data_IF_507796724646
#
_entry.id   IF_507796724646
#
_cell.length_a   1.000
_cell.length_b   1.000
_cell.length_c   1.000
_cell.angle_alpha   90.00
_cell.angle_beta   90.00
_cell.angle_gamma   90.00
#
_symmetry.space_group_name_H-M   'P 1'
#
loop_
_entity.id
_entity.type
_entity.pdbx_description
1 polymer ?
#
# COMPACT_ATOMS: atom_id res chain seq x y z
N UNK A 1 6.08 28.07 38.48
CA UNK A 1 7.52 26.91 38.53
C UNK A 1 8.30 26.88 37.37
N UNK A 2 9.70 26.67 37.32
CA UNK A 2 10.35 26.60 36.33
C UNK A 2 10.14 25.42 35.09
N UNK A 3 10.03 25.76 33.95
CA UNK A 3 9.95 24.41 32.90
C UNK A 3 11.54 24.73 32.87
N UNK A 4 12.27 23.50 33.57
CA UNK A 4 13.63 23.20 32.82
C UNK A 4 13.23 22.59 31.18
N UNK A 5 13.56 23.27 30.40
CA UNK A 5 13.60 23.33 28.70
C UNK A 5 14.98 22.32 28.50
N UNK A 6 14.71 20.84 28.55
CA UNK A 6 15.87 20.08 28.57
C UNK A 6 15.62 20.47 26.92
N UNK A 7 17.33 20.67 26.47
CA UNK A 7 17.91 21.46 25.51
C UNK A 7 17.73 20.27 24.27
N UNK A 8 16.34 20.82 23.65
CA UNK A 8 16.09 19.55 22.45
C UNK A 8 17.04 20.00 21.30
N UNK A 9 18.13 19.01 21.07
CA UNK A 9 18.56 19.15 19.74
C UNK A 9 18.08 18.91 17.98
N UNK A 10 17.24 19.80 17.57
CA UNK A 10 17.09 20.09 16.03
C UNK A 10 18.03 19.17 15.56
N UNK A 11 18.20 18.49 14.81
CA UNK A 11 18.90 17.81 13.44
C UNK A 11 18.22 17.62 12.50
N UNK A 12 19.21 18.16 11.20
CA UNK A 12 18.45 18.19 10.07
C UNK A 12 18.85 16.88 9.64
N UNK A 13 17.66 16.09 9.31
CA UNK A 13 17.43 14.83 8.45
C UNK A 13 16.86 14.80 7.49
N UNK A 14 17.03 14.77 6.19
CA UNK A 14 16.49 14.44 5.10
C UNK A 14 16.06 13.43 4.42
N UNK A 15 14.76 12.70 5.22
CA UNK A 15 14.50 11.35 4.97
C UNK A 15 12.82 11.09 4.27
N UNK A 16 12.74 10.21 3.73
CA UNK A 16 11.28 9.44 3.05
C UNK A 16 11.19 8.45 4.70
N UNK A 17 9.94 9.18 4.39
CA UNK A 17 9.05 7.71 5.76
C UNK A 17 8.28 7.53 5.46
N UNK A 18 7.81 6.94 5.38
CA UNK A 18 6.16 5.74 4.94
C UNK A 18 5.94 4.60 6.26
N UNK A 19 4.65 4.93 7.19
CA UNK A 19 3.82 4.37 7.50
C UNK A 19 2.69 3.43 7.06
N UNK A 20 2.89 2.23 6.31
CA UNK A 20 1.97 2.06 5.32
C UNK A 20 0.40 1.87 6.13
N UNK A 21 0.53 1.35 7.30
CA UNK A 21 -0.56 1.44 8.00
C UNK A 21 -0.71 2.33 9.34
N UNK A 22 -1.11 3.76 9.06
CA UNK A 22 -1.39 3.70 10.69
C UNK A 22 -2.28 3.30 11.88
N UNK A 23 -3.45 2.71 11.73
CA UNK A 23 -4.08 2.26 12.41
C UNK A 23 -3.95 0.54 12.87
N UNK A 24 -3.07 0.20 12.13
CA UNK A 24 -2.09 -1.21 12.31
C UNK A 24 -1.22 -0.65 12.99
N UNK A 25 -0.30 0.12 13.03
CA UNK A 25 1.05 0.61 14.00
C UNK A 25 0.31 1.17 15.48
N UNK A 26 -0.99 1.66 15.10
CA UNK A 26 -1.56 1.71 16.71
C UNK A 26 -2.59 0.72 17.13
N UNK A 27 -2.48 -0.68 16.52
CA UNK A 27 -3.41 -1.35 16.65
C UNK A 27 -4.75 -1.45 16.90
N UNK A 28 -5.45 -0.43 15.76
CA UNK A 28 -6.56 0.04 15.59
C UNK A 28 -7.50 0.66 16.65
N UNK A 29 -6.61 1.81 17.28
CA UNK A 29 -7.83 2.29 18.33
C UNK A 29 -8.72 2.79 18.37
N UNK A 30 -9.66 2.93 17.00
CA UNK A 30 -10.52 3.20 16.40
C UNK A 30 -10.55 3.53 15.10
N UNK A 31 -12.11 2.68 14.07
CA UNK A 31 -12.22 3.47 13.01
C UNK A 31 -12.68 4.36 12.51
N UNK A 32 -12.85 5.86 13.79
CA UNK A 32 -13.27 7.00 13.84
C UNK A 32 -15.09 7.38 13.16
N UNK A 33 -15.00 8.91 12.74
CA UNK A 33 -16.01 8.76 12.26
C UNK A 33 -15.75 9.71 11.02
N UNK A 34 -16.93 10.15 9.88
CA UNK A 34 -16.80 11.09 8.96
C UNK A 34 -18.01 11.39 8.66
N UNK A 35 -18.05 12.59 8.46
CA UNK A 35 -18.92 13.47 7.99
C UNK A 35 -20.51 13.18 9.45
N UNK A 36 -19.91 12.77 10.46
CA UNK A 36 -21.02 12.58 11.67
C UNK A 36 -21.44 11.10 11.31
N UNK A 37 -20.92 10.25 10.44
CA UNK A 37 -21.15 8.48 10.49
C UNK A 37 -20.12 7.89 11.41
N UNK A 38 -20.27 6.37 11.49
CA UNK A 38 -19.53 5.58 12.20
C UNK A 38 -18.67 4.86 10.75
N UNK A 39 -17.57 5.06 10.41
CA UNK A 39 -16.80 4.16 9.51
C UNK A 39 -16.91 2.72 9.84
N UNK A 40 -17.38 2.11 8.84
CA UNK A 40 -17.50 0.11 8.78
C UNK A 40 -16.22 -0.18 8.71
N UNK A 41 -15.47 0.33 7.72
CA UNK A 41 -13.79 -0.49 7.53
C UNK A 41 -13.27 0.53 7.03
N UNK A 42 -11.79 0.57 7.44
CA UNK A 42 -10.61 1.29 6.56
C UNK A 42 -10.07 0.10 5.77
N UNK A 43 -9.98 0.33 4.47
CA UNK A 43 -8.98 -0.36 3.47
C UNK A 43 -7.80 0.32 3.24
N UNK A 44 -7.60 1.65 3.31
CA UNK A 44 -5.98 2.13 3.48
C UNK A 44 -5.86 3.59 4.51
N UNK A 45 -4.45 3.44 5.31
CA UNK A 45 -3.92 4.41 6.24
C UNK A 45 -3.08 4.46 6.27
N UNK A 46 -2.67 5.36 4.60
CA UNK A 46 -1.02 5.45 4.89
C UNK A 46 -0.85 7.10 5.43
N UNK A 47 0.13 7.05 6.18
CA UNK A 47 1.17 8.39 6.18
C UNK A 47 2.13 8.27 5.27
N UNK A 48 2.42 9.03 5.20
CA UNK A 48 3.61 9.56 4.14
C UNK A 48 4.34 11.03 4.45
N UNK A 49 5.35 11.14 4.53
CA UNK A 49 6.72 11.68 5.10
C UNK A 49 7.87 11.97 4.31
N UNK A 50 7.68 13.38 4.12
CA UNK A 50 9.26 14.01 3.45
C UNK A 50 9.69 14.79 4.58
N UNK A 51 10.50 14.11 5.28
CA UNK A 51 11.04 14.53 6.60
C UNK A 51 12.40 15.43 6.51
N UNK A 52 12.41 16.36 6.84
CA UNK A 52 13.64 17.72 7.09
C UNK A 52 14.43 18.02 8.55
N UNK A 53 14.13 17.89 9.58
CA UNK A 53 14.32 18.32 10.74
C UNK A 53 13.35 16.84 11.61
N UNK A 54 14.44 16.49 12.65
CA UNK A 54 13.90 15.43 13.37
C UNK A 54 14.36 16.22 15.35
N UNK A 55 13.50 15.65 16.43
CA UNK A 55 14.41 15.76 17.86
C UNK A 55 13.72 14.59 18.59
N UNK A 56 14.44 14.53 19.55
CA UNK A 56 14.05 13.41 20.52
C UNK A 56 13.89 13.95 21.83
N UNK A 57 12.68 14.04 22.46
CA UNK A 57 12.61 15.10 23.75
C UNK A 57 12.10 13.98 24.98
N UNK A 58 13.48 13.98 26.30
CA UNK A 58 12.87 13.10 26.96
C UNK A 58 12.23 13.96 28.45
N UNK A 59 11.16 13.23 28.46
CA UNK A 59 10.24 13.93 29.40
C UNK A 59 9.84 12.42 30.56
N UNK A 60 9.03 13.22 31.77
CA UNK A 60 9.02 12.66 32.74
C UNK A 60 8.18 11.52 32.60
N UNK A 61 6.79 11.46 31.35
CA UNK A 61 6.40 10.30 31.07
C UNK A 61 7.02 9.50 30.32
N UNK A 62 8.37 9.79 29.54
CA UNK A 62 8.80 9.12 28.35
C UNK A 62 9.15 9.75 27.22
N UNK A 63 9.91 9.46 26.04
CA UNK A 63 10.60 9.94 25.17
C UNK A 63 9.56 10.41 24.20
N UNK A 64 9.65 11.82 23.88
CA UNK A 64 8.66 12.16 22.42
C UNK A 64 9.67 12.01 20.95
N UNK A 65 9.33 12.08 20.24
CA UNK A 65 10.24 11.77 18.84
C UNK A 65 9.45 12.26 17.93
N UNK A 66 9.97 13.95 17.88
CA UNK A 66 9.13 15.06 16.40
C UNK A 66 9.99 14.56 15.14
N UNK A 67 9.05 14.82 14.04
CA UNK A 67 9.62 14.36 12.80
C UNK A 67 8.65 15.75 12.14
N UNK A 68 9.50 16.53 11.70
CA UNK A 68 9.24 18.14 10.85
C UNK A 68 9.47 17.94 9.16
N UNK A 69 8.52 18.32 8.18
CA UNK A 69 8.72 18.59 6.96
C UNK A 69 7.51 18.32 6.65
N UNK A 70 7.21 17.78 4.64
CA UNK A 70 5.99 17.78 4.35
C UNK A 70 5.33 16.03 4.48
N UNK A 71 4.54 16.26 5.24
CA UNK A 71 3.23 14.57 5.68
C UNK A 71 2.01 14.68 4.68
N UNK A 72 1.58 13.82 4.45
CA UNK A 72 0.67 13.55 4.09
C UNK A 72 -0.39 11.97 4.56
N UNK A 73 -1.87 12.41 4.80
CA UNK A 73 -2.33 11.01 5.74
C UNK A 73 -3.04 11.15 4.72
N UNK A 74 -2.87 9.72 4.10
CA UNK A 74 -4.02 9.31 3.18
C UNK A 74 -5.36 8.17 3.37
N UNK A 75 -6.10 7.99 3.11
CA UNK A 75 -7.69 7.39 3.34
C UNK A 75 -8.08 6.54 2.66
N UNK A 76 -8.76 5.53 2.73
CA UNK A 76 -9.73 4.65 1.82
C UNK A 76 -10.20 4.01 3.03
N UNK A 77 -12.12 4.07 2.83
CA UNK A 77 -12.90 3.54 3.92
C UNK A 77 -14.00 3.17 3.61
N UNK A 78 -14.74 2.53 3.97
CA UNK A 78 -16.46 2.93 3.89
C UNK A 78 -17.14 3.22 4.80
N UNK A 79 -18.38 4.24 4.47
CA UNK A 79 -19.31 4.65 5.84
C UNK A 79 -20.24 3.00 5.86
N UNK A 80 -20.56 2.26 4.53
CA UNK A 80 -21.12 1.41 4.50
C UNK A 80 -20.53 0.28 3.55
N UNK A 81 -21.03 -0.96 3.56
CA UNK A 81 -20.32 -1.90 2.88
C UNK A 81 -19.92 -1.77 1.15
N UNK A 82 -19.09 -1.95 0.47
CA UNK A 82 -19.13 -1.95 -0.85
C UNK A 82 -18.81 -0.24 -1.20
N UNK A 83 -18.89 0.95 -0.76
CA UNK A 83 -18.94 2.07 -1.14
C UNK A 83 -17.40 2.67 -0.62
N UNK A 84 -16.42 2.98 -1.06
CA UNK A 84 -15.09 3.40 -0.66
C UNK A 84 -15.59 5.26 -0.61
N UNK A 85 -14.76 5.77 -0.14
CA UNK A 85 -14.57 7.18 0.01
C UNK A 85 -12.74 7.18 0.56
N UNK A 86 -12.54 8.44 -0.40
CA UNK A 86 -11.31 8.71 -0.40
C UNK A 86 -11.07 9.64 0.53
N UNK A 87 -10.40 10.13 1.38
CA UNK A 87 -9.67 11.56 2.13
C UNK A 87 -8.17 11.40 2.48
N UNK A 88 -8.14 12.73 2.79
CA UNK A 88 -6.47 13.17 2.83
C UNK A 88 -6.09 14.29 3.91
N UNK A 89 -5.58 14.40 4.44
CA UNK A 89 -5.00 15.57 5.46
C UNK A 89 -3.28 15.75 5.35
N UNK A 90 -3.15 16.99 4.76
CA UNK A 90 -1.49 17.50 4.93
C UNK A 90 -1.66 17.70 6.37
N UNK A 91 0.30 17.49 6.51
CA UNK A 91 0.28 17.36 7.92
C UNK A 91 2.21 18.37 7.41
N UNK A 92 2.53 18.60 8.77
CA UNK A 92 3.83 19.30 8.88
C UNK A 92 4.39 19.52 9.91
N UNK A 93 4.25 17.68 10.80
CA UNK A 93 5.08 16.84 11.42
C UNK A 93 4.17 15.81 12.09
N UNK A 94 5.01 15.09 12.70
CA UNK A 94 4.98 14.13 13.32
C UNK A 94 5.68 13.94 14.75
N UNK A 95 4.22 13.41 15.60
CA UNK A 95 5.03 13.38 16.97
C UNK A 95 4.61 11.37 17.42
N UNK A 96 5.77 11.18 17.69
CA UNK A 96 5.82 9.40 18.43
C UNK A 96 6.15 9.45 19.73
N UNK A 97 5.40 9.30 20.76
CA UNK A 97 5.59 8.32 21.73
C UNK A 97 6.42 6.94 22.02
N UNK A 98 7.47 6.99 22.61
CA UNK A 98 8.55 6.03 22.62
C UNK A 98 7.81 4.72 22.82
N UNK A 99 6.72 4.33 23.67
CA UNK A 99 6.52 2.42 23.08
C UNK A 99 5.51 2.81 21.34
N UNK A 100 4.90 3.74 21.15
CA UNK A 100 4.66 3.54 19.38
C UNK A 100 5.91 3.51 18.52
N UNK A 101 7.19 4.63 18.81
CA UNK A 101 8.20 4.39 17.90
C UNK A 101 9.08 3.03 18.33
N UNK A 102 8.83 2.28 19.44
CA UNK A 102 9.63 0.93 19.41
C UNK A 102 8.97 0.22 19.00
N UNK A 103 7.77 0.21 18.97
CA UNK A 103 6.94 -0.50 18.12
C UNK A 103 7.37 -0.56 16.51
N UNK A 104 7.37 0.39 16.13
CA UNK A 104 8.45 0.79 14.66
C UNK A 104 9.41 -0.26 14.71
N UNK A 105 10.51 0.28 15.72
CA UNK A 105 11.99 -0.09 15.79
C UNK A 105 11.98 -1.82 15.82
N UNK A 106 10.97 -2.08 16.45
CA UNK A 106 11.36 -3.47 16.42
C UNK A 106 10.26 -4.74 15.19
N UNK A 107 9.77 -3.85 14.48
CA UNK A 107 9.05 -4.20 12.91
C UNK A 107 9.72 -5.44 12.41
N UNK A 108 9.21 -6.28 11.62
CA UNK A 108 9.61 -7.42 11.00
C UNK A 108 10.47 -6.62 10.06
N UNK A 109 11.83 -7.00 9.60
CA UNK A 109 12.08 -6.68 8.51
C UNK A 109 11.74 -7.19 7.20
N UNK A 110 11.48 -7.16 5.88
CA UNK A 110 10.78 -7.52 4.62
C UNK A 110 12.56 -8.40 3.65
N UNK A 111 13.13 -7.10 3.54
CA UNK A 111 14.08 -7.90 2.78
C UNK A 111 15.87 -7.19 3.25
N UNK A 112 15.95 -5.95 3.82
CA UNK A 112 16.81 -5.32 4.20
C UNK A 112 17.71 -5.82 5.60
N UNK A 113 18.12 -6.67 5.73
CA UNK A 113 18.92 -7.39 7.06
C UNK A 113 20.12 -6.75 7.42
N UNK A 114 20.98 -5.65 6.50
CA UNK A 114 22.10 -5.52 6.80
C UNK A 114 22.43 -3.75 6.37
N UNK A 115 21.31 -2.92 5.96
CA UNK A 115 21.77 -1.46 6.06
C UNK A 115 20.67 -0.57 7.48
N UNK A 116 21.70 -0.18 7.78
CA UNK A 116 21.21 0.71 9.05
C UNK A 116 20.07 2.08 8.58
N UNK A 117 20.61 2.50 8.18
CA UNK A 117 20.03 3.71 7.13
C UNK A 117 18.84 3.63 6.47
N UNK A 118 18.72 2.21 5.85
CA UNK A 118 17.27 1.81 5.30
C UNK A 118 16.60 0.89 5.54
N UNK A 119 15.39 1.32 6.44
CA UNK A 119 14.59 0.26 7.21
C UNK A 119 13.37 -0.01 5.81
N UNK A 120 13.17 -1.08 5.93
CA UNK A 120 11.71 -2.06 4.68
C UNK A 120 11.21 -3.04 5.78
N UNK A 121 10.43 -2.19 6.98
CA UNK A 121 9.82 -3.19 7.38
C UNK A 121 8.40 -3.03 7.05
N UNK A 122 7.70 -4.21 8.12
CA UNK A 122 6.11 -4.62 7.60
C UNK A 122 5.32 -3.25 7.71
N UNK A 123 5.71 -2.47 9.42
CA UNK A 123 5.27 -1.09 9.77
C UNK A 123 5.50 -0.09 9.39
N UNK A 124 6.79 -0.02 8.59
CA UNK A 124 7.76 1.34 8.25
C UNK A 124 9.09 1.16 6.45
N UNK A 125 8.69 1.46 6.16
CA UNK A 125 9.30 2.39 5.02
C UNK A 125 10.40 3.44 5.27
N UNK A 126 11.95 3.63 5.63
CA UNK A 126 12.51 4.85 5.79
C UNK A 126 13.88 4.73 4.75
N UNK A 127 14.06 5.50 4.14
CA UNK A 127 15.11 5.78 3.18
C UNK A 127 15.53 7.21 3.43
N UNK A 128 17.10 7.75 3.37
CA UNK A 128 17.49 8.77 3.47
C UNK A 128 17.40 9.51 1.93
N UNK A 129 16.65 10.63 1.71
CA UNK A 129 16.57 11.46 0.54
C UNK A 129 17.74 10.91 -0.57
N UNK A 130 19.23 11.74 -0.26
CA UNK A 130 20.10 11.49 -1.09
C UNK A 130 20.70 9.85 -0.67
N UNK A 131 21.31 9.39 -1.51
CA UNK A 131 21.54 8.13 -1.84
C UNK A 131 23.14 8.06 -2.42
N UNK A 132 23.56 9.36 -2.43
CA UNK A 132 24.96 9.27 -3.26
C UNK A 132 26.08 8.45 -2.64
N UNK A 133 26.20 8.26 -1.24
CA UNK A 133 26.88 7.23 -0.48
C UNK A 133 26.97 6.16 -0.74
N UNK A 134 25.97 5.67 -1.40
CA UNK A 134 25.70 4.25 -1.42
C UNK A 134 26.09 3.84 -3.05
N UNK A 135 26.69 2.07 -3.38
CA UNK A 135 26.61 1.95 -4.40
C UNK A 135 25.65 1.75 -5.69
N UNK A 136 25.67 1.55 -6.83
CA UNK A 136 25.03 1.01 -7.64
C UNK A 136 24.39 0.64 -7.62
N UNK A 137 24.63 -0.90 -7.43
CA UNK A 137 23.92 -2.17 -6.78
C UNK A 137 22.99 -2.11 -5.55
N UNK A 138 23.68 -1.41 -4.47
CA UNK A 138 22.87 -1.16 -3.59
C UNK A 138 21.49 0.11 -3.69
N UNK A 139 21.69 0.67 -4.55
CA UNK A 139 20.93 1.68 -5.01
C UNK A 139 19.96 1.09 -5.95
N UNK A 140 19.96 0.30 -7.28
CA UNK A 140 19.29 -0.53 -7.92
C UNK A 140 18.39 -1.77 -6.80
N UNK A 141 19.22 -1.73 -6.00
CA UNK A 141 18.54 -2.98 -5.42
C UNK A 141 17.17 -2.46 -4.19
N UNK A 142 17.70 -1.20 -3.43
CA UNK A 142 16.75 -0.08 -2.88
C UNK A 142 15.71 0.18 -4.15
N UNK A 143 15.90 0.89 -5.57
CA UNK A 143 15.43 1.02 -6.47
C UNK A 143 14.11 0.20 -6.15
N UNK A 144 14.62 -1.11 -6.96
CA UNK A 144 13.74 -2.30 -6.70
C UNK A 144 13.11 -2.63 -5.79
N UNK A 145 13.17 -2.81 -4.60
CA UNK A 145 12.37 -2.94 -3.14
C UNK A 145 11.61 -1.57 -3.09
N UNK A 146 11.41 -0.46 -3.04
CA UNK A 146 10.57 0.16 -2.93
C UNK A 146 9.70 0.45 -4.22
N UNK A 147 9.83 0.24 -5.16
CA UNK A 147 8.99 0.11 -6.40
C UNK A 147 7.87 -0.82 -6.17
N UNK A 148 8.65 -2.07 -6.03
CA UNK A 148 7.29 -3.66 -5.59
C UNK A 148 6.50 -2.92 -4.28
N UNK A 149 7.45 -3.04 -3.11
CA UNK A 149 6.62 -2.91 -2.20
C UNK A 149 5.63 -1.84 -1.49
N UNK A 150 6.37 -0.70 -2.16
CA UNK A 150 5.55 0.73 -1.55
C UNK A 150 4.87 1.50 -3.00
N UNK A 151 5.82 1.85 -4.38
CA UNK A 151 5.23 3.01 -5.48
C UNK A 151 4.44 2.30 -6.28
N UNK A 152 4.12 1.16 -6.54
CA UNK A 152 3.43 0.14 -7.26
C UNK A 152 1.88 -0.01 -6.45
N UNK A 153 2.21 -0.36 -5.10
CA UNK A 153 0.62 -0.67 -4.38
C UNK A 153 0.28 0.53 -4.35
N UNK A 154 0.63 1.70 -4.11
CA UNK A 154 0.45 2.88 -3.60
C UNK A 154 0.05 4.12 -4.35
N UNK A 155 0.62 4.06 -6.23
CA UNK A 155 0.71 4.45 -7.21
C UNK A 155 0.14 5.98 -7.13
N UNK A 156 -1.20 5.79 -6.69
CA UNK A 156 -2.46 6.90 -6.92
C UNK A 156 -2.23 7.63 -6.01
N UNK A 157 -1.57 7.30 -4.62
CA UNK A 157 -1.22 8.03 -3.52
C UNK A 157 -0.20 8.66 -3.73
N UNK A 158 0.81 8.33 -4.25
CA UNK A 158 2.33 9.16 -4.28
C UNK A 158 1.53 10.81 -5.42
N UNK A 159 1.19 9.78 -6.32
CA UNK A 159 0.78 11.34 -7.64
C UNK A 159 0.04 12.12 -6.77
N UNK A 160 -1.07 11.95 -6.57
CA UNK A 160 -2.37 12.74 -5.47
C UNK A 160 -1.48 13.47 -4.51
N UNK A 161 -0.31 13.35 -3.57
CA UNK A 161 0.42 13.96 -3.41
C UNK A 161 1.53 14.95 -3.77
N UNK A 162 1.85 14.61 -4.62
CA UNK A 162 2.64 15.53 -5.31
C UNK A 162 1.75 16.68 -6.36
N UNK A 163 0.80 15.93 -6.44
CA UNK A 163 -0.06 17.09 -7.18
C UNK A 163 -0.27 17.99 -5.86
N UNK A 164 -0.37 17.76 -4.59
CA UNK A 164 -1.13 18.45 -3.64
C UNK A 164 0.29 19.61 -2.88
N UNK A 165 1.09 19.01 -3.21
CA UNK A 165 2.95 19.68 -3.04
C UNK A 165 3.13 20.41 -4.31
N UNK A 166 2.67 20.00 -5.40
CA UNK A 166 2.46 21.50 -6.42
C UNK A 166 1.84 22.65 -6.08
N UNK A 167 0.34 21.93 -5.78
CA UNK A 167 -0.32 23.46 -5.56
C UNK A 167 0.14 24.75 -5.13
N UNK A 168 0.15 25.80 -5.41
CA UNK A 168 0.51 26.77 -4.56
C UNK A 168 -0.23 26.98 -3.10
N UNK A 169 -1.58 26.71 -2.97
CA UNK A 169 -2.22 26.69 -1.99
C UNK A 169 -2.67 25.93 -0.79
N UNK A 170 -1.64 24.61 -0.65
CA UNK A 170 -0.95 23.55 0.06
C UNK A 170 -0.21 24.05 0.91
N UNK A 171 0.25 23.30 1.98
CA UNK A 171 1.39 23.63 3.31
C UNK A 171 1.87 25.23 3.22
N UNK A 172 0.85 25.97 3.30
CA UNK A 172 1.02 27.62 3.65
C UNK A 172 1.39 27.60 4.86
N UNK A 173 2.48 27.14 5.93
CA UNK A 173 2.52 27.41 7.24
C UNK A 173 2.27 28.97 7.48
N UNK A 174 2.64 29.67 6.78
CA UNK A 174 2.29 31.03 7.85
C UNK A 174 0.64 31.02 8.16
N UNK A 175 -0.08 30.78 7.30
CA UNK A 175 -1.45 30.62 6.89
C UNK A 175 -2.00 29.67 7.85
N UNK A 176 -1.84 28.41 7.66
CA UNK A 176 -2.36 27.04 7.79
C UNK A 176 -1.47 26.43 9.14
N UNK A 177 -0.75 27.39 9.72
CA UNK A 177 0.56 27.09 10.98
C UNK A 177 0.89 25.63 10.68
N UNK A 178 1.47 25.05 11.90
CA UNK A 178 1.65 23.59 11.67
C UNK A 178 0.16 22.46 11.98
N UNK A 179 0.69 21.56 11.31
CA UNK A 179 -0.49 20.51 11.31
C UNK A 179 0.55 18.76 11.64
N UNK A 180 0.27 18.77 13.36
CA UNK A 180 0.46 17.74 13.39
C UNK A 180 0.02 15.93 13.78
N UNK A 181 0.10 15.00 13.25
CA UNK A 181 -0.31 14.08 13.77
C UNK A 181 0.68 13.58 14.86
N UNK A 182 -0.05 12.87 16.15
CA UNK A 182 0.32 12.80 16.80
C UNK A 182 -0.07 11.57 17.69
N UNK A 183 1.14 10.75 19.12
CA UNK A 183 0.63 9.85 19.48
C UNK A 183 0.91 10.16 20.72
N UNK A 184 1.36 11.42 20.95
CA UNK A 184 1.60 11.85 22.51
C UNK A 184 0.51 11.47 23.51
N UNK A 185 0.61 11.38 25.13
CA UNK A 185 -0.40 10.87 25.82
C UNK A 185 -1.43 11.39 25.88
N UNK A 186 -1.70 12.56 26.00
CA UNK A 186 -2.62 13.64 26.19
C UNK A 186 -3.52 13.54 24.81
N UNK A 187 -3.26 13.37 23.71
CA UNK A 187 -3.48 13.33 22.45
C UNK A 187 -3.26 11.99 21.53
N UNK A 188 -4.01 10.98 21.78
CA UNK A 188 -3.08 10.09 21.45
C UNK A 188 -3.94 9.37 19.77
N UNK A 189 -3.49 9.39 18.75
CA UNK A 189 -4.29 9.18 17.74
C UNK A 189 -5.06 10.32 16.99
N UNK A 190 -4.32 11.82 17.27
CA UNK A 190 -5.26 12.94 17.01
C UNK A 190 -4.33 13.91 15.94
N UNK A 191 -5.04 14.47 14.99
CA UNK A 191 -4.12 15.51 14.89
C UNK A 191 -4.11 16.99 15.60
N UNK A 192 -3.32 17.72 15.78
CA UNK A 192 -3.10 18.95 16.27
C UNK A 192 -3.11 19.76 15.38
N UNK A 193 -3.92 21.15 15.39
CA UNK A 193 -3.59 22.27 14.58
C UNK A 193 -3.58 23.66 15.44
N UNK A 194 -3.03 24.81 14.57
CA UNK A 194 -3.12 25.99 15.59
C UNK A 194 -4.52 26.35 15.77
N UNK A 195 -4.78 27.31 16.99
CA UNK A 195 -6.03 28.60 16.65
C UNK A 195 -6.26 29.23 15.85
N UNK A 196 -4.76 29.89 15.56
CA UNK A 196 -4.82 31.05 14.85
C UNK A 196 -4.98 30.57 13.00
N UNK A 197 -5.20 29.41 12.77
CA UNK A 197 -5.56 29.09 11.67
C UNK A 197 -6.29 30.12 10.44
N UNK A 198 -5.98 29.60 9.01
CA UNK A 198 -7.19 30.05 8.49
C UNK A 198 -7.58 29.31 7.97
N UNK A 199 -9.37 28.58 8.83
CA UNK A 199 -9.86 27.60 8.46
C UNK A 199 -10.62 27.16 7.46
N UNK A 200 -9.74 26.12 6.30
CA UNK A 200 -10.95 25.87 5.82
C UNK A 200 -11.79 24.51 6.29
N UNK A 201 -12.86 24.95 6.40
CA UNK A 201 -14.06 24.32 7.15
C UNK A 201 -14.38 22.53 7.09
N UNK A 202 -13.30 22.28 6.09
CA UNK A 202 -13.27 20.62 5.14
C UNK A 202 -12.38 19.85 6.09
N UNK A 203 -11.16 21.02 6.53
CA UNK A 203 -9.90 19.59 7.10
C UNK A 203 -10.79 19.37 8.83
N UNK A 204 -11.26 20.42 9.09
CA UNK A 204 -12.12 20.39 10.97
C UNK A 204 -12.87 19.12 10.64
N UNK A 205 -13.29 18.72 9.61
CA UNK A 205 -14.44 17.32 9.97
C UNK A 205 -13.63 16.30 10.54
N UNK A 206 -14.25 15.31 11.19
CA UNK A 206 -13.55 14.07 11.95
C UNK A 206 -13.08 13.52 10.56
N UNK A 207 -12.36 12.23 10.92
CA UNK A 207 -11.88 11.43 9.59
C UNK A 207 -11.33 10.20 10.36
N UNK A 208 -11.99 9.32 9.07
CA UNK A 208 -11.70 8.13 9.25
C UNK A 208 -9.98 7.47 10.30
N UNK A 209 -10.07 6.63 10.63
CA UNK A 209 -8.87 6.27 11.77
C UNK A 209 -8.30 7.15 12.57
N UNK A 210 -8.57 8.34 12.91
CA UNK A 210 -8.11 9.33 14.23
C UNK A 210 -9.29 9.50 14.80
N UNK A 211 -9.22 9.90 16.54
CA UNK A 211 -9.99 10.06 17.28
C UNK A 211 -11.02 11.13 16.99
N UNK A 212 -9.94 12.50 17.08
CA UNK A 212 -10.31 13.69 16.44
C UNK A 212 -9.14 14.24 15.64
N UNK A 213 -9.42 15.66 15.14
CA UNK A 213 -8.39 16.93 14.80
C UNK A 213 -9.38 18.31 16.51
N UNK A 214 -7.37 18.11 16.99
CA UNK A 214 -7.74 19.01 18.03
C UNK A 214 -6.79 20.36 18.28
N UNK A 215 -7.02 21.69 18.51
CA UNK A 215 -6.38 22.86 18.53
C UNK A 215 -5.33 22.40 19.64
N UNK A 216 -4.39 22.68 19.69
CA UNK A 216 -3.26 22.99 20.81
C UNK A 216 -1.90 22.86 20.16
N UNK A 217 -1.97 22.81 18.70
CA UNK A 217 -0.19 22.67 18.26
C UNK A 217 0.76 23.67 19.31
N UNK A 218 0.49 25.07 19.24
CA UNK A 218 1.04 26.04 18.99
C UNK A 218 1.55 25.85 20.79
N UNK A 219 0.26 25.23 21.87
CA UNK A 219 1.20 24.51 23.19
C UNK A 219 2.02 24.03 23.40
N UNK A 220 1.86 22.72 22.90
CA UNK A 220 2.84 21.46 22.73
C UNK A 220 4.03 22.16 21.82
N UNK A 221 4.36 22.60 20.91
CA UNK A 221 5.56 23.70 20.55
C UNK A 221 6.15 24.25 21.44
N UNK A 222 5.82 25.27 22.14
CA UNK A 222 5.77 26.37 22.76
C UNK A 222 6.59 25.40 24.37
N UNK A 223 6.34 24.14 24.58
CA UNK A 223 6.73 23.90 25.66
C UNK A 223 7.73 23.28 25.50
N UNK A 224 8.14 22.34 24.11
CA UNK A 224 9.29 21.56 24.23
C UNK A 224 10.15 22.66 23.23
N UNK A 225 10.06 23.69 22.23
CA UNK A 225 11.52 23.96 21.67
C UNK A 225 10.87 25.66 21.67
N UNK A 226 12.19 26.84 21.45
CA UNK A 226 12.24 27.88 21.87
C UNK A 226 12.21 28.57 20.38
N UNK A 227 12.11 30.28 20.30
CA UNK A 227 11.45 30.88 19.51
C UNK A 227 12.62 30.56 18.09
N UNK A 228 13.72 30.48 18.52
CA UNK A 228 14.43 30.19 17.31
C UNK A 228 14.63 28.53 16.89
N UNK A 229 13.96 27.38 17.57
CA UNK A 229 14.15 26.34 16.93
C UNK A 229 12.60 26.35 16.08
N UNK A 230 11.41 26.97 16.35
CA UNK A 230 10.20 27.02 15.97
C UNK A 230 10.11 27.34 14.65
N UNK A 231 10.82 28.92 14.16
CA UNK A 231 11.72 28.96 13.50
C UNK A 231 12.47 28.67 12.25
N UNK A 232 13.20 27.72 12.55
CA UNK A 232 14.24 26.97 11.94
C UNK A 232 13.41 25.52 11.37
N UNK A 233 12.41 24.87 12.48
CA UNK A 233 11.27 24.23 11.89
C UNK A 233 10.19 24.36 10.90
N UNK A 234 10.06 26.40 10.59
CA UNK A 234 9.23 26.90 9.76
C UNK A 234 9.95 26.90 8.60
N UNK A 235 10.76 27.17 8.39
CA UNK A 235 11.85 27.16 7.25
C UNK A 235 12.44 26.13 7.02
N UNK A 236 12.01 24.73 7.70
CA UNK A 236 12.43 23.73 7.15
C UNK A 236 10.91 23.02 6.12
N UNK A 237 10.38 23.47 6.77
CA UNK A 237 8.41 23.00 5.92
C UNK A 237 8.35 24.12 4.29
N UNK A 238 9.14 25.33 4.57
CA UNK A 238 9.04 25.90 2.95
C UNK A 238 10.20 25.70 2.59
N UNK A 239 11.30 25.27 2.84
CA UNK A 239 12.12 24.63 1.79
C UNK A 239 11.79 23.59 1.28
N UNK A 240 11.06 22.59 2.32
CA UNK A 240 10.96 21.35 1.77
C UNK A 240 9.56 21.57 0.28
N UNK A 241 8.96 22.51 0.46
CA UNK A 241 7.79 22.86 -0.04
C UNK A 241 7.78 23.39 -1.39
N UNK A 242 9.19 24.62 -1.18
CA UNK A 242 9.65 24.93 -2.91
C UNK A 242 10.57 24.18 -3.10
N UNK A 243 10.91 22.88 -2.50
CA UNK A 243 11.99 21.76 -3.07
C UNK A 243 11.42 21.27 -4.18
N UNK A 244 10.00 20.67 -3.04
CA UNK A 244 9.25 19.55 -4.06
C UNK A 244 8.25 19.97 -4.95
N UNK A 245 7.73 21.26 -4.97
CA UNK A 245 7.06 21.75 -5.84
C UNK A 245 7.36 22.08 -7.39
N UNK A 246 8.51 21.90 -7.04
CA UNK A 246 9.39 22.79 -8.15
C UNK A 246 10.11 21.38 -9.10
N UNK A 247 9.87 20.62 -8.96
CA UNK A 247 10.48 18.36 -8.80
C UNK A 247 10.10 18.38 -10.10
N UNK A 248 10.48 18.18 -10.86
CA UNK A 248 9.87 17.39 -12.24
C UNK A 248 9.80 15.66 -11.70
N UNK A 249 9.09 14.97 -12.16
CA UNK A 249 9.00 13.37 -12.10
C UNK A 249 8.23 12.70 -12.87
N UNK A 250 8.57 11.24 -12.76
CA UNK A 250 8.34 10.41 -14.04
C UNK A 250 6.71 9.63 -13.30
N UNK A 251 5.46 9.94 -13.66
CA UNK A 251 4.51 9.60 -13.08
C UNK A 251 4.60 7.56 -13.25
N UNK A 252 5.48 7.17 -14.15
CA UNK A 252 5.54 5.35 -14.66
C UNK A 252 6.57 5.45 -13.25
N UNK A 253 7.54 6.28 -12.93
CA UNK A 253 9.01 5.76 -12.38
C UNK A 253 8.90 6.88 -10.79
N UNK A 254 7.90 6.50 -10.11
CA UNK A 254 8.13 7.44 -8.56
C UNK A 254 8.87 7.28 -7.75
N UNK A 255 9.92 6.59 -7.98
CA UNK A 255 11.60 6.50 -7.13
C UNK A 255 12.08 8.01 -7.68
N UNK A 256 11.80 8.41 -8.85
CA UNK A 256 12.60 9.80 -9.35
C UNK A 256 12.00 11.39 -8.56
N UNK A 257 11.14 10.88 -7.73
CA UNK A 257 10.40 12.03 -6.93
C UNK A 257 12.02 12.11 -5.43
N UNK A 258 12.51 10.70 -5.24
CA UNK A 258 13.45 10.69 -4.43
C UNK A 258 14.82 11.48 -4.90
N UNK A 259 15.11 10.91 -6.08
CA UNK A 259 16.35 11.03 -6.93
C UNK A 259 16.75 12.57 -7.32
N UNK A 260 15.04 13.30 -7.65
CA UNK A 260 15.21 14.31 -7.69
C UNK A 260 15.11 15.48 -6.90
N UNK A 261 14.42 15.11 -5.84
CA UNK A 261 14.78 15.81 -4.57
C UNK A 261 16.02 15.76 -4.19
N UNK A 262 16.64 14.97 -4.07
CA UNK A 262 18.14 14.41 -3.52
C UNK A 262 18.99 15.88 -4.06
N UNK A 263 18.96 16.14 -5.30
CA UNK A 263 19.55 17.14 -6.20
C UNK A 263 18.81 18.71 -6.06
N UNK A 264 17.96 19.25 -5.16
CA UNK A 264 17.38 20.17 -4.83
C UNK A 264 17.54 20.36 -3.11
N UNK A 265 17.95 19.65 -2.14
CA UNK A 265 18.28 18.93 -1.14
C UNK A 265 19.44 19.54 -0.59
N UNK A 266 20.43 19.08 -1.51
CA UNK A 266 22.01 18.61 -1.85
C UNK A 266 22.79 20.08 -1.00
N UNK A 267 21.92 20.75 0.04
CA UNK A 267 22.40 22.23 0.93
C UNK A 267 22.73 21.51 1.84
N UNK A 268 21.81 20.63 1.99
CA UNK A 268 22.61 20.02 3.86
C UNK A 268 23.59 19.45 3.72
N UNK A 269 23.48 19.87 5.42
CA UNK A 269 24.52 18.91 5.45
C UNK A 269 24.89 16.74 5.60
N UNK A 270 25.80 16.58 4.87
CA UNK A 270 26.02 14.68 5.31
C UNK A 270 25.78 14.36 6.13
N UNK A 271 24.74 13.58 6.58
CA UNK A 271 24.57 12.60 7.24
C UNK A 271 25.73 12.07 7.50
N UNK A 272 26.50 12.45 9.12
CA UNK A 272 27.45 11.53 9.54
C UNK A 272 27.24 10.00 9.54
N UNK A 273 28.53 9.71 8.92
CA UNK A 273 28.96 8.44 7.99
C UNK A 273 29.26 8.01 9.33
N UNK A 274 29.00 7.04 9.90
CA UNK A 274 28.80 5.75 11.10
C UNK A 274 29.79 4.77 10.38
N UNK A 275 30.88 5.07 10.47
CA UNK A 275 32.25 4.22 10.74
C UNK A 275 31.22 3.06 10.80
N UNK A 276 31.51 1.58 9.69
CA UNK A 276 30.87 0.53 9.81
C UNK A 276 32.00 -0.35 10.85
N UNK A 277 31.09 -0.80 12.27
CA UNK A 277 31.50 -1.31 13.53
C UNK A 277 30.28 -2.30 12.88
N UNK A 278 31.13 -3.88 12.81
CA UNK A 278 30.52 -4.61 12.52
C UNK A 278 29.41 -5.17 13.91
N UNK A 279 28.03 -4.75 13.28
CA UNK A 279 27.27 -4.58 14.69
C UNK A 279 26.54 -5.88 15.12
N UNK A 280 26.63 -6.02 16.37
CA UNK A 280 25.88 -7.58 16.84
C UNK A 280 24.80 -7.38 16.50
N UNK A 281 23.67 -8.08 16.49
CA UNK A 281 22.11 -8.06 16.26
C UNK A 281 21.43 -7.43 17.43
N UNK A 282 21.43 -6.29 17.67
CA UNK A 282 20.43 -5.49 19.10
C UNK A 282 19.24 -5.57 18.58
N UNK A 283 18.36 -5.93 19.76
CA UNK A 283 17.10 -5.93 19.30
C UNK A 283 16.09 -5.06 18.94
N UNK A 284 16.77 -3.57 18.66
CA UNK A 284 15.98 -2.29 18.51
C UNK A 284 17.02 -1.59 17.40
N UNK A 285 16.52 -1.13 16.23
CA UNK A 285 17.43 0.17 15.82
C UNK A 285 16.94 0.99 15.25
N UNK A 286 17.40 2.11 15.37
CA UNK A 286 17.75 3.70 15.49
C UNK A 286 16.66 3.76 14.34
N UNK A 287 15.10 4.64 14.34
CA UNK A 287 14.67 4.64 12.93
C UNK A 287 14.92 6.47 12.51
N UNK A 288 15.49 7.24 13.84
CA UNK A 288 16.02 8.52 13.66
C UNK A 288 17.46 8.85 14.48
N UNK A 289 18.15 9.69 13.63
CA UNK A 289 19.47 9.92 14.18
C UNK A 289 19.11 10.60 15.64
N UNK A 290 18.15 11.29 16.11
CA UNK A 290 18.04 11.67 17.01
C UNK A 290 17.81 10.38 18.22
N UNK A 291 17.25 9.32 17.64
CA UNK A 291 16.81 8.00 18.84
C UNK A 291 17.90 7.73 19.02
N UNK A 292 18.91 7.78 18.54
CA UNK A 292 20.41 6.70 18.74
C UNK A 292 20.46 6.58 20.59
N UNK A 293 20.46 7.85 21.24
CA UNK A 293 20.66 7.44 22.69
C UNK A 293 19.53 7.15 23.59
N UNK A 294 18.30 6.44 23.10
CA UNK A 294 17.69 5.73 23.60
C UNK A 294 17.52 4.21 22.84
N UNK A 295 18.41 3.57 22.33
CA UNK A 295 17.83 2.43 21.27
C UNK A 295 17.79 1.44 22.70
N UNK A 296 18.23 1.37 23.84
CA UNK A 296 18.41 0.22 24.57
C UNK A 296 17.40 0.62 25.49
N UNK A 297 16.19 1.57 25.66
CA UNK A 297 15.32 2.13 26.78
C UNK A 297 13.91 1.40 25.67
N UNK A 298 13.37 0.26 26.59
CA UNK A 298 12.32 -0.44 25.98
C UNK A 298 10.87 0.44 26.61
N UNK A 299 9.89 0.80 25.95
CA UNK A 299 8.41 1.33 26.88
C UNK A 299 7.75 0.09 26.34
N UNK A 300 6.66 -0.44 27.47
CA UNK A 300 5.73 -1.27 27.53
C UNK A 300 4.32 -0.37 26.97
N UNK A 301 3.83 -0.72 26.54
CA UNK A 301 2.37 -0.31 25.56
C UNK A 301 1.83 -0.20 26.78
N UNK A 302 1.61 1.24 27.04
CA UNK A 302 0.26 1.58 27.90
C UNK A 302 -1.23 0.59 27.95
N UNK A 303 -1.83 0.37 29.24
CA UNK A 303 -3.16 -0.36 29.43
C UNK A 303 -4.13 0.61 29.40
N UNK A 304 -3.96 1.84 29.08
CA UNK A 304 -4.63 2.77 29.06
C UNK A 304 -5.30 3.22 27.76
N UNK A 305 -3.95 2.65 26.66
CA UNK A 305 -4.03 2.54 24.95
C UNK A 305 -4.62 1.41 24.64
N UNK A 306 -6.11 1.07 24.50
CA UNK A 306 -6.47 -0.08 23.78
C UNK A 306 -6.26 -0.26 22.64
N UNK A 307 -5.29 -1.35 22.60
CA UNK A 307 -5.49 -2.33 21.28
C UNK A 307 -6.59 -2.92 20.68
N UNK A 308 -6.88 -3.69 19.34
CA UNK A 308 -7.79 -4.32 19.13
C UNK A 308 -7.56 -4.77 17.43
N UNK A 309 -8.07 -5.94 17.49
CA UNK A 309 -8.04 -6.31 16.43
C UNK A 309 -8.78 -5.29 15.45
N UNK A 310 -8.37 -5.39 14.04
CA UNK A 310 -8.73 -4.60 12.83
C UNK A 310 -10.36 -5.50 12.66
N UNK A 311 -10.30 -6.80 12.66
CA UNK A 311 -11.45 -7.57 12.80
C UNK A 311 -12.55 -7.28 13.82
N UNK A 312 -12.18 -7.03 15.11
CA UNK A 312 -13.48 -6.82 16.02
C UNK A 312 -13.91 -5.74 16.07
N UNK A 313 -12.99 -4.57 15.35
CA UNK A 313 -13.95 -3.35 15.08
C UNK A 313 -15.02 -3.74 14.11
N UNK A 314 -14.14 -4.20 13.14
CA UNK A 314 -15.51 -3.57 11.79
C UNK A 314 -16.58 -4.59 12.12
N UNK A 315 -16.34 -6.06 13.30
CA UNK A 315 -17.49 -7.04 13.55
C UNK A 315 -18.33 -6.03 14.36
N UNK A 316 -17.63 -5.66 15.22
CA UNK A 316 -19.00 -4.64 16.22
C UNK A 316 -19.54 -3.37 15.25
N UNK A 317 -19.49 -2.72 14.40
CA UNK A 317 -20.17 -1.77 13.79
C UNK A 317 -21.52 -2.51 13.82
N UNK A 318 -22.08 -1.94 14.03
CA UNK A 318 -23.64 -1.63 13.88
C UNK A 318 -24.48 -0.79 12.91
N UNK A 319 -24.62 -1.05 11.25
CA UNK A 319 -25.41 -0.03 10.79
C UNK A 319 -26.09 0.40 11.26
N UNK A 320 -25.96 1.88 11.16
CA UNK A 320 -27.26 2.99 11.23
C UNK A 320 -27.89 2.62 10.79
N UNK A 321 -29.14 2.18 10.62
CA UNK A 321 -30.84 2.27 9.20
C UNK A 321 -30.91 3.90 9.11
N UNK A 322 -29.92 4.18 8.05
CA UNK A 322 -29.72 5.58 7.70
C UNK A 322 -30.72 5.44 6.49
N UNK A 323 -32.15 5.98 6.78
CA UNK A 323 -32.66 6.09 5.18
C UNK A 323 -32.30 6.57 4.50
N UNK A 324 -32.54 5.09 3.47
CA UNK A 324 -31.66 5.15 1.91
C UNK A 324 -32.17 6.69 1.23
N UNK A 325 -30.95 7.66 1.15
CA UNK A 325 -31.47 9.10 0.07
C UNK A 325 -31.78 7.88 -1.18
N UNK A 326 -33.53 8.21 -1.50
CA UNK A 326 -33.52 7.45 -2.89
C UNK A 326 -33.67 9.47 -3.56
N UNK A 327 -32.84 9.64 -4.06
CA UNK A 327 -33.08 10.97 -5.20
C UNK A 327 -34.72 11.31 -5.05
N UNK A 328 -35.21 11.96 -5.08
CA UNK A 328 -36.80 12.23 -5.65
C UNK A 328 -36.74 12.13 -6.94
N UNK A 329 -37.53 11.43 -7.10
CA UNK A 329 -37.38 10.53 -8.86
C UNK A 329 -37.99 11.81 -9.98
N UNK A 330 -36.68 12.74 -10.46
CA UNK A 330 -37.15 13.51 -10.97
C UNK A 330 -37.66 12.88 -12.22
N UNK A 331 -39.34 13.38 -12.36
CA UNK A 331 -40.05 13.06 -13.60
C UNK A 331 -39.21 12.31 -15.09
N UNK A 332 -39.56 11.01 -15.22
CA UNK A 332 -40.03 10.17 -16.18
C UNK A 332 -39.18 11.06 -17.62
N UNK A 333 -37.73 10.96 -17.70
CA UNK A 333 -37.49 11.02 -19.07
C UNK A 333 -37.05 9.38 -19.68
N UNK A 334 -38.21 9.35 -20.89
CA UNK A 334 -38.49 7.73 -21.18
C UNK A 334 -36.93 7.50 -21.58
N UNK A 335 -36.16 6.35 -21.08
CA UNK A 335 -35.06 5.68 -21.55
C UNK A 335 -35.64 5.44 -23.11
N UNK A 336 -34.63 5.47 -23.73
CA UNK A 336 -34.69 4.55 -25.28
C UNK A 336 -34.71 3.35 -24.87
N UNK A 337 -35.40 2.44 -25.52
CA UNK A 337 -35.54 0.55 -25.75
C UNK A 337 -34.21 0.22 -26.37
N UNK A 338 -33.19 -0.38 -25.15
CA UNK A 338 -32.11 -1.24 -25.09
C UNK A 338 -32.39 -2.31 -25.47
N UNK A 339 -32.78 -3.11 -26.41
CA UNK A 339 -32.73 -4.63 -26.05
C UNK A 339 -32.70 -5.27 -24.49
N UNK A 340 -32.94 -5.75 -24.04
CA UNK A 340 -32.62 -7.16 -23.49
C UNK A 340 -31.51 -7.57 -23.03
N UNK A 341 -30.13 -7.21 -22.39
CA UNK A 341 -28.93 -7.43 -22.36
C UNK A 341 -29.19 -8.38 -21.05
N UNK A 342 -29.50 -9.62 -21.35
CA UNK A 342 -29.23 -11.02 -20.54
C UNK A 342 -27.83 -10.58 -19.76
N UNK A 343 -27.57 -9.65 -18.80
CA UNK A 343 -26.23 -10.25 -17.89
C UNK A 343 -26.28 -11.79 -17.07
N UNK A 344 -25.28 -12.68 -17.60
CA UNK A 344 -24.92 -13.87 -17.65
C UNK A 344 -24.00 -12.78 -16.05
N UNK A 345 -24.42 -13.33 -14.74
CA UNK A 345 -23.65 -12.81 -13.33
C UNK A 345 -22.58 -13.94 -13.72
N UNK A 346 -21.11 -13.37 -14.11
CA UNK A 346 -19.66 -13.50 -13.93
C UNK A 346 -19.37 -13.79 -12.46
N UNK A 347 -19.32 -14.22 -11.61
CA UNK A 347 -19.16 -14.82 -10.44
C UNK A 347 -17.28 -14.61 -10.66
N UNK A 348 -17.10 -13.47 -9.67
CA UNK A 348 -15.80 -13.71 -9.82
C UNK A 348 -14.80 -14.77 -8.63
N UNK A 349 -14.78 -15.62 -8.48
CA UNK A 349 -13.92 -16.50 -8.24
C UNK A 349 -12.51 -16.52 -8.20
N UNK A 350 -11.74 -16.15 -6.72
CA UNK A 350 -10.39 -16.02 -6.28
C UNK A 350 -9.77 -17.39 -7.10
N UNK A 351 -8.67 -17.17 -7.55
CA UNK A 351 -7.65 -18.18 -7.74
C UNK A 351 -6.99 -19.04 -7.18
N UNK A 352 -7.67 -18.97 -5.60
CA UNK A 352 -7.27 -19.88 -4.63
C UNK A 352 -8.26 -20.44 -4.22
N UNK A 353 -9.60 -20.89 -4.39
CA UNK A 353 -10.74 -21.79 -4.25
C UNK A 353 -9.61 -23.73 -4.79
N UNK A 354 -9.97 -24.39 -3.97
CA UNK A 354 -9.27 -25.69 -3.37
C UNK A 354 -9.82 -26.48 -5.09
N UNK A 355 -8.79 -26.63 -5.47
CA UNK A 355 -9.25 -27.18 -7.07
C UNK A 355 -9.86 -28.89 -6.33
N UNK A 356 -10.95 -28.92 -7.42
CA UNK A 356 -12.06 -30.26 -7.08
C UNK A 356 -11.11 -31.50 -6.90
N UNK A 357 -10.89 -32.39 -6.55
CA UNK A 357 -10.90 -33.55 -6.26
C UNK A 357 -11.56 -34.87 -7.36
N UNK A 358 -10.41 -35.22 -8.08
CA UNK A 358 -11.69 -35.51 -8.84
C UNK A 358 -11.45 -37.72 -8.95
N UNK A 359 -12.02 -38.19 -9.33
CA UNK A 359 -11.68 -39.75 -9.54
C UNK A 359 -10.95 -40.12 -10.34
N UNK A 360 -10.15 -41.05 -10.55
CA UNK A 360 -9.38 -41.69 -11.77
C UNK A 360 -10.26 -41.97 -12.89
N UNK A 361 -9.95 -41.77 -14.05
CA UNK A 361 -10.90 -42.46 -15.44
C UNK A 361 -9.47 -43.03 -16.21
N UNK A 362 -9.99 -44.08 -16.94
CA UNK A 362 -8.99 -44.50 -18.16
C UNK A 362 -9.02 -43.23 -19.04
N UNK A 363 -8.47 -42.60 -19.70
CA UNK A 363 -7.70 -42.42 -20.85
C UNK A 363 -8.43 -42.63 -22.20
N UNK A 364 -9.13 -41.71 -22.98
CA UNK A 364 -10.23 -42.45 -23.80
C UNK A 364 -9.03 -42.83 -25.09
N UNK A 365 -9.25 -43.49 -26.32
CA UNK A 365 -8.39 -43.74 -27.56
C UNK A 365 -8.67 -42.20 -28.12
N UNK A 366 -7.55 -41.71 -28.30
CA UNK A 366 -7.51 -40.89 -29.29
C UNK A 366 -7.28 -41.07 -30.87
N UNK A 367 -7.92 -40.75 -31.96
CA UNK A 367 -8.25 -40.78 -33.02
C UNK A 367 -6.55 -40.21 -33.77
N UNK A 368 -6.03 -40.93 -34.97
CA UNK A 368 -4.49 -40.74 -35.52
C UNK A 368 -4.95 -40.06 -36.60
N UNK A 369 -5.83 -39.96 -37.35
CA UNK A 369 -6.22 -39.33 -38.55
C UNK A 369 -7.31 -38.53 -38.93
N UNK A 370 -7.34 -37.94 -38.23
CA UNK A 370 -8.73 -36.36 -38.24
C UNK A 370 -8.56 -35.64 -37.31
N UNK A 371 -7.63 -34.47 -37.35
CA UNK A 371 -7.73 -33.47 -36.88
C UNK A 371 -9.09 -32.70 -36.00
N UNK A 372 -10.45 -32.81 -36.06
CA UNK A 372 -11.17 -32.74 -36.08
C UNK A 372 -11.83 -33.60 -34.72
N UNK A 373 -11.85 -34.95 -35.22
CA UNK A 373 -12.19 -35.65 -34.08
C UNK A 373 -11.03 -35.73 -32.89
N UNK A 374 -9.57 -35.63 -33.46
CA UNK A 374 -8.67 -35.37 -32.15
C UNK A 374 -8.99 -34.00 -31.55
N UNK A 375 -9.47 -33.01 -31.77
CA UNK A 375 -10.10 -31.71 -30.98
C UNK A 375 -10.78 -32.18 -30.30
N UNK A 376 -11.98 -32.89 -31.06
CA UNK A 376 -13.63 -32.91 -30.19
C UNK A 376 -13.08 -33.90 -29.26
N UNK A 377 -12.24 -35.14 -29.46
CA UNK A 377 -11.59 -35.84 -28.49
C UNK A 377 -11.29 -35.28 -26.67
N UNK A 378 -10.19 -34.18 -27.35
CA UNK A 378 -9.68 -33.57 -26.52
C UNK A 378 -10.57 -32.52 -25.85
N UNK A 379 -11.46 -32.19 -26.20
CA UNK A 379 -12.90 -31.36 -25.62
C UNK A 379 -13.50 -31.75 -24.95
N UNK A 380 -14.00 -33.39 -25.22
CA UNK A 380 -14.27 -34.24 -24.05
C UNK A 380 -14.02 -34.54 -22.98
N UNK A 381 -12.67 -34.84 -23.22
CA UNK A 381 -11.81 -35.36 -21.81
C UNK A 381 -11.86 -33.68 -20.77
N UNK A 382 -11.87 -32.85 -21.01
CA UNK A 382 -11.66 -31.97 -20.07
C UNK A 382 -13.64 -31.37 -20.06
N UNK A 383 -14.34 -31.46 -20.69
CA UNK A 383 -15.55 -31.23 -19.98
C UNK A 383 -16.13 -32.42 -19.22
N UNK A 384 -15.90 -34.06 -19.56
CA UNK A 384 -15.76 -35.18 -18.62
C UNK A 384 -15.11 -35.06 -16.81
N UNK A 385 -14.49 -33.58 -16.70
CA UNK A 385 -13.74 -33.58 -15.47
C UNK A 385 -12.79 -34.67 -15.05
N UNK A 386 -11.38 -34.69 -16.29
CA UNK A 386 -10.64 -35.79 -15.91
C UNK A 386 -9.59 -35.03 -14.91
N UNK A 387 -8.44 -35.63 -14.38
CA UNK A 387 -7.36 -35.16 -13.39
C UNK A 387 -6.40 -34.42 -14.45
N UNK A 388 -6.02 -33.33 -13.93
CA UNK A 388 -4.88 -32.03 -14.69
C UNK A 388 -3.52 -33.15 -15.76
N UNK A 389 -3.21 -33.92 -14.72
CA UNK A 389 -2.42 -34.74 -15.33
C UNK A 389 -3.07 -35.77 -16.50
N UNK A 390 -4.26 -36.65 -16.48
CA UNK A 390 -4.46 -37.30 -17.59
C UNK A 390 -5.00 -35.95 -18.80
N UNK A 391 -5.55 -35.03 -18.47
CA UNK A 391 -5.51 -34.00 -19.13
C UNK A 391 -4.43 -33.25 -20.03
N UNK A 392 -3.25 -33.34 -19.39
CA UNK A 392 -1.75 -33.23 -19.73
C UNK A 392 -1.51 -34.29 -20.74
N UNK A 393 -1.88 -35.28 -20.26
CA UNK A 393 -1.36 -36.50 -21.37
C UNK A 393 -2.07 -36.40 -22.68
N UNK A 394 -3.22 -36.18 -22.49
CA UNK A 394 -3.96 -35.98 -23.74
C UNK A 394 -3.78 -35.15 -24.91
N UNK A 395 -3.53 -34.30 -23.83
CA UNK A 395 -2.63 -32.81 -24.83
C UNK A 395 -1.75 -33.32 -25.55
N UNK A 396 -0.76 -33.95 -24.58
CA UNK A 396 0.59 -34.50 -25.45
C UNK A 396 0.21 -35.18 -26.92
N UNK A 397 -0.50 -36.20 -26.89
CA UNK A 397 -1.03 -37.69 -27.66
C UNK A 397 -1.82 -36.80 -28.86
N UNK A 398 -2.69 -35.73 -28.17
CA UNK A 398 -3.56 -34.65 -29.48
C UNK A 398 -2.02 -34.23 -30.30
N UNK A 399 -1.55 -33.64 -29.77
CA UNK A 399 -0.07 -32.74 -30.25
C UNK A 399 0.40 -33.59 -31.15
N UNK A 400 1.14 -34.89 -30.95
CA UNK A 400 1.80 -35.30 -31.80
C UNK A 400 0.86 -36.23 -32.95
N UNK A 401 0.01 -36.69 -32.53
CA UNK A 401 -0.89 -36.99 -34.07
C UNK A 401 -1.05 -35.65 -34.61
N UNK A 402 -1.64 -35.00 -34.08
CA UNK A 402 -2.16 -33.39 -35.16
C UNK A 402 -0.15 -33.15 -35.68
N UNK A 403 0.59 -32.75 -35.08
CA UNK A 403 1.94 -33.14 -35.54
C UNK A 403 2.03 -34.04 -37.14
N UNK A 404 1.83 -34.97 -37.59
CA UNK A 404 1.84 -36.09 -38.65
C UNK A 404 0.96 -35.33 -39.49
N UNK A 405 0.09 -34.54 -39.45
CA UNK A 405 -1.04 -33.94 -40.35
C UNK A 405 -0.40 -32.77 -40.95
N UNK A 406 -0.63 -31.71 -39.86
CA UNK A 406 -0.16 -30.73 -39.98
C UNK A 406 1.00 -29.26 -38.70
N UNK A 407 2.07 -29.41 -39.76
CA UNK A 407 3.25 -29.27 -39.31
C UNK A 407 3.75 -27.65 -38.91
N UNK A 408 2.81 -26.93 -39.23
CA UNK A 408 2.92 -25.04 -38.75
C UNK A 408 1.64 -25.27 -38.26
N UNK A 409 1.14 -25.06 -36.90
CA UNK A 409 -0.08 -24.72 -36.30
C UNK A 409 -0.06 -24.12 -35.56
N UNK A 410 0.03 -22.53 -35.17
CA UNK A 410 0.25 -22.00 -33.68
C UNK A 410 -0.19 -22.78 -32.74
N UNK A 411 -1.04 -23.40 -32.84
CA UNK A 411 -2.05 -23.84 -31.05
C UNK A 411 -1.52 -24.92 -30.68
N UNK A 412 -0.35 -25.53 -31.82
CA UNK A 412 0.75 -26.74 -31.32
C UNK A 412 1.68 -26.71 -30.10
N UNK A 413 1.68 -25.12 -30.21
CA UNK A 413 2.96 -24.30 -29.10
C UNK A 413 1.89 -24.48 -27.97
N UNK A 414 0.83 -24.14 -27.92
CA UNK A 414 0.14 -24.03 -26.83
C UNK A 414 -0.47 -25.18 -25.66
N UNK A 415 -0.84 -26.11 -26.78
CA UNK A 415 -0.86 -27.66 -26.59
C UNK A 415 0.47 -28.37 -25.76
N UNK A 416 1.84 -27.52 -26.36
CA UNK A 416 3.12 -28.28 -25.47
C UNK A 416 3.00 -27.60 -24.14
N UNK A 417 2.72 -26.12 -24.06
CA UNK A 417 2.31 -25.63 -23.14
C UNK A 417 1.72 -26.14 -21.99
N UNK A 418 0.36 -25.94 -22.15
CA UNK A 418 -0.65 -26.76 -21.37
C UNK A 418 -0.21 -28.21 -20.89
N UNK A 419 0.08 -28.86 -21.79
CA UNK A 419 0.63 -30.06 -21.32
C UNK A 419 2.18 -30.53 -20.39
N UNK A 420 3.12 -29.37 -20.58
CA UNK A 420 4.35 -29.33 -20.10
C UNK A 420 3.76 -28.97 -18.53
N UNK A 421 2.61 -27.88 -18.41
CA UNK A 421 2.26 -27.58 -16.80
C UNK A 421 1.37 -28.55 -16.43
N UNK A 422 0.63 -29.04 -17.16
CA UNK A 422 -0.54 -30.09 -16.34
C UNK A 422 0.18 -31.65 -15.95
N UNK A 423 0.90 -32.07 -16.67
CA UNK A 423 1.87 -32.98 -15.95
C UNK A 423 2.46 -33.14 -15.21
N UNK A 424 2.64 -31.67 -14.68
CA UNK A 424 3.58 -31.24 -13.17
C UNK A 424 2.50 -31.34 -12.20
N UNK A 425 1.28 -31.29 -12.70
CA UNK A 425 0.16 -31.13 -11.23
C UNK A 425 0.21 -32.80 -10.67
N UNK A 426 0.17 -32.71 -9.44
CA UNK A 426 -0.83 -33.91 -8.92
C UNK A 426 -1.34 -34.76 -8.64
N UNK A 427 -1.76 -35.91 -8.84
CA UNK A 427 -2.71 -36.66 -9.20
C UNK A 427 -3.93 -36.89 -8.82
N UNK A 428 -5.39 -36.94 -8.96
CA UNK A 428 -6.24 -36.60 -8.83
C UNK A 428 -7.16 -34.80 -8.43
N UNK A 429 -6.01 -34.33 -9.13
CA UNK A 429 -6.70 -32.67 -8.88
C UNK A 429 -7.11 -32.25 -9.96
N UNK A 430 -8.19 -31.88 -10.19
CA UNK A 430 -9.36 -31.30 -11.06
C UNK A 430 -8.65 -30.16 -11.64
N UNK A 431 -9.08 -29.65 -13.16
CA UNK A 431 -9.33 -28.26 -13.45
C UNK A 431 -10.53 -27.06 -12.35
N UNK A 432 -9.83 -26.09 -11.97
CA UNK A 432 -10.77 -25.21 -11.14
C UNK A 432 -11.77 -24.75 -12.33
N UNK A 433 -13.53 -24.36 -12.23
CA UNK A 433 -14.28 -23.31 -12.80
C UNK A 433 -13.66 -22.94 -14.21
N UNK A 434 -12.80 -21.91 -13.48
CA UNK A 434 -12.08 -20.87 -14.44
C UNK A 434 -10.94 -21.70 -15.45
N UNK A 435 -10.19 -22.45 -14.61
CA UNK A 435 -9.05 -22.91 -16.23
C UNK A 435 -10.09 -23.64 -16.65
N UNK A 436 -10.70 -24.32 -16.25
CA UNK A 436 -11.95 -24.95 -17.69
C UNK A 436 -12.24 -24.53 -18.53
N UNK A 437 -13.08 -23.58 -18.28
CA UNK A 437 -13.72 -22.39 -18.88
C UNK A 437 -12.70 -22.09 -19.78
N UNK A 438 -11.40 -21.63 -19.41
CA UNK A 438 -10.31 -21.25 -20.59
C UNK A 438 -9.94 -21.76 -21.26
N UNK A 439 -9.34 -23.50 -20.77
CA UNK A 439 -8.71 -24.05 -21.68
C UNK A 439 -9.88 -24.81 -22.72
N UNK A 440 -11.48 -24.99 -22.32
CA UNK A 440 -12.75 -24.94 -23.49
C UNK A 440 -12.71 -23.88 -24.32
N UNK A 441 -12.26 -22.35 -24.07
CA UNK A 441 -12.32 -21.64 -24.88
C UNK A 441 -11.30 -21.93 -26.01
N UNK A 442 -9.79 -21.95 -25.60
CA UNK A 442 -8.69 -22.14 -26.79
C UNK A 442 -9.10 -23.42 -27.47
N UNK A 443 -9.78 -25.26 -26.58
CA UNK A 443 -10.30 -25.19 -27.82
C UNK A 443 -10.76 -25.43 -28.65
N UNK A 444 -11.86 -24.28 -28.68
CA UNK A 444 -13.29 -24.19 -29.11
C UNK A 444 -12.82 -23.41 -30.44
N UNK A 445 -11.70 -22.72 -30.10
CA UNK A 445 -10.58 -21.42 -30.91
C UNK A 445 -9.93 -22.24 -32.17
N UNK A 446 -9.19 -23.14 -31.41
CA UNK A 446 -8.61 -24.49 -32.19
C UNK A 446 -9.41 -25.33 -33.45
N UNK A 447 -10.67 -26.06 -33.06
CA UNK A 447 -11.43 -26.40 -33.50
C UNK A 447 -12.22 -25.19 -34.69
N UNK A 448 -12.30 -24.15 -34.37
CA UNK A 448 -12.80 -23.10 -35.57
C UNK A 448 -11.75 -22.47 -36.25
N UNK A 449 -10.00 -23.23 -36.10
CA UNK A 449 -9.47 -22.23 -37.14
C UNK A 449 -9.36 -23.69 -38.06
N UNK A 450 -9.12 -24.35 -37.08
CA UNK A 450 -9.61 -25.98 -38.10
C UNK A 450 -10.39 -26.31 -39.31
N UNK A 451 -11.60 -25.95 -38.74
CA UNK A 451 -13.00 -26.34 -39.64
C UNK A 451 -12.63 -25.09 -40.97
N UNK A 452 -12.07 -23.57 -40.65
CA UNK A 452 -12.09 -22.83 -41.76
C UNK A 452 -11.03 -22.79 -42.31
N UNK A 453 -9.56 -23.79 -42.28
CA UNK A 453 -8.61 -24.50 -42.61
C UNK A 453 -9.04 -25.45 -43.99
N UNK A 454 -9.47 -26.50 -43.67
CA UNK A 454 -10.14 -27.49 -44.07
C UNK A 454 -11.53 -26.95 -45.30
N UNK A 455 -12.36 -26.08 -44.98
CA UNK A 455 -13.30 -25.13 -45.89
C UNK A 455 -12.65 -24.65 -47.19
N UNK A 456 -11.36 -24.29 -46.93
CA UNK A 456 -10.49 -23.73 -47.84
C UNK A 456 -10.19 -24.68 -48.99
N UNK A 457 -10.09 -26.54 -48.92
CA UNK A 457 -9.54 -26.99 -49.32
C UNK A 457 -11.00 -27.74 -49.96
#
# INVERSE_FOLDING_TARGET
>A
MSTHIVESKLIDNNIFLVIPSWGNLLGYPTLGKYAHHNVSKISQDLVIFLGGTECAVSTEKGTLYFLFGLGYYYLKFELQSGRYITDNRQLTGLILSDFVYDHLATSKNITLENEKDVIVSENLFKLPIDLSHKTETKKTFIQGTLMRNLFIPYKDVFLELMETIQNPQSFQIEKERHMILTTHWDFYNQILISKDMELKTNYLQATAGLNSISLGVDNILNQYFNSSQLKDIKDTVEHFKDAFSSIGYDPMYLFSIIENGAKFLRGGTPIPFTEETVSNKKPKESILISAQPYVESFREWPDNFRRQSKEQLEKSFVPNETVKYQPKESTSLKKPEVGEFRRKEEDFELRTMQRPFVGFKPLPTIPIDNLFEILTTLKKVVEEDYDIQSIGKTLEIARDNIKKEVLHANFLWDMSKYSNVYQRAESNIGLSFNEKEDLLREIDYWIKISQKHYDKF
#
